data_IF_298244562372
#
_entry.id   IF_298244562372
#
_cell.length_a   1.000
_cell.length_b   1.000
_cell.length_c   1.000
_cell.angle_alpha   90.00
_cell.angle_beta   90.00
_cell.angle_gamma   90.00
#
_symmetry.space_group_name_H-M   'P 1'
#
loop_
_entity.id
_entity.type
_entity.pdbx_description
1 polymer ?
#
# COMPACT_ATOMS: atom_id res chain seq x y z
N UNK A 1 46.50 20.66 14.66
CA UNK A 1 46.88 21.13 12.87
C UNK A 1 45.68 20.73 12.45
N UNK A 2 45.06 21.85 12.18
CA UNK A 2 43.45 21.77 11.00
C UNK A 2 44.17 21.15 9.57
N UNK A 3 43.99 20.09 9.13
CA UNK A 3 44.04 19.40 7.96
C UNK A 3 43.64 20.35 6.75
N UNK A 4 43.98 20.87 5.98
CA UNK A 4 43.33 21.46 5.15
C UNK A 4 42.72 20.30 3.83
N UNK A 5 41.43 20.06 3.58
CA UNK A 5 40.69 18.98 3.33
C UNK A 5 40.27 19.76 1.75
N UNK A 6 40.52 18.66 0.93
CA UNK A 6 40.09 18.86 -0.58
C UNK A 6 39.24 19.61 -1.18
N UNK A 7 39.34 20.57 -1.28
CA UNK A 7 37.95 21.29 -1.60
C UNK A 7 36.74 20.37 -2.54
N UNK A 8 37.38 19.92 -3.75
CA UNK A 8 37.11 19.77 -4.43
C UNK A 8 36.14 17.97 -3.99
N UNK A 9 36.67 17.51 -3.08
CA UNK A 9 36.24 16.11 -2.66
C UNK A 9 35.38 16.65 -1.81
N UNK A 10 34.96 17.51 -1.21
CA UNK A 10 33.72 17.91 0.17
C UNK A 10 32.88 18.06 -1.14
N UNK A 11 32.61 18.80 -2.14
CA UNK A 11 31.75 19.25 -3.07
C UNK A 11 31.23 18.64 -3.69
N UNK A 12 32.38 17.33 -4.54
CA UNK A 12 31.58 15.99 -5.07
C UNK A 12 30.66 15.58 -3.49
N UNK A 13 31.62 15.17 -2.34
CA UNK A 13 31.01 14.34 -1.73
C UNK A 13 29.25 14.89 -1.03
N UNK A 14 29.32 16.29 -0.99
CA UNK A 14 28.23 16.76 -0.39
C UNK A 14 27.32 16.83 -1.59
N UNK A 15 27.34 16.60 -2.76
CA UNK A 15 26.40 16.38 -4.18
C UNK A 15 25.81 15.17 -3.80
N UNK A 16 26.52 14.27 -3.91
CA UNK A 16 26.34 12.98 -4.09
C UNK A 16 25.18 12.52 -2.66
N UNK A 17 25.69 13.14 -1.31
CA UNK A 17 24.78 12.73 -0.28
C UNK A 17 23.45 13.44 -0.79
N UNK A 18 23.39 14.64 -1.74
CA UNK A 18 22.57 15.42 -1.50
C UNK A 18 21.03 14.67 -3.07
N UNK A 19 22.04 14.34 -3.65
CA UNK A 19 21.24 13.27 -4.19
C UNK A 19 20.44 12.23 -3.92
N UNK A 20 21.63 11.40 -3.14
CA UNK A 20 20.85 10.04 -1.97
C UNK A 20 19.50 10.68 -1.48
N UNK A 21 19.63 11.81 -0.79
CA UNK A 21 18.81 12.05 0.13
C UNK A 21 17.50 12.51 -0.25
N UNK A 22 17.48 13.29 -1.56
CA UNK A 22 16.57 13.95 -2.04
C UNK A 22 16.02 12.14 -2.95
N UNK A 23 16.87 11.40 -3.41
CA UNK A 23 16.45 10.05 -4.09
C UNK A 23 15.51 9.45 -2.96
N UNK A 24 15.55 9.25 -1.67
CA UNK A 24 15.15 8.47 -0.53
C UNK A 24 13.76 9.38 -0.53
N UNK A 25 13.93 10.53 -0.13
CA UNK A 25 12.31 11.32 -0.21
C UNK A 25 10.97 11.14 -1.02
N UNK A 26 11.98 10.59 -2.80
CA UNK A 26 11.04 10.66 -3.29
C UNK A 26 10.89 9.10 -3.50
N UNK A 27 11.70 8.15 -3.28
CA UNK A 27 11.35 6.55 -2.82
C UNK A 27 10.33 6.70 -1.75
N UNK A 28 10.59 7.10 -0.69
CA UNK A 28 9.60 6.91 0.54
C UNK A 28 8.14 7.75 0.37
N UNK A 29 8.08 8.82 -0.02
CA UNK A 29 6.66 9.25 -0.70
C UNK A 29 5.96 8.89 -1.70
N UNK A 30 6.55 7.82 -2.57
CA UNK A 30 6.06 7.30 -3.50
C UNK A 30 5.85 6.04 -2.81
N UNK A 31 6.50 5.46 -1.78
CA UNK A 31 6.12 4.63 -1.01
C UNK A 31 4.71 4.55 -0.42
N UNK A 32 4.44 5.77 0.26
CA UNK A 32 3.86 6.40 1.28
C UNK A 32 2.21 6.33 0.46
N UNK A 33 2.08 6.74 -0.90
CA UNK A 33 1.50 7.16 -1.74
C UNK A 33 0.97 5.86 -2.50
N UNK A 34 1.45 4.70 -1.77
CA UNK A 34 0.25 3.23 -2.12
C UNK A 34 -1.17 3.49 -2.02
N UNK A 35 -2.44 3.67 -2.50
CA UNK A 35 -3.23 4.30 -2.62
C UNK A 35 -4.45 3.32 -2.39
N UNK A 36 -4.15 2.47 -1.10
CA UNK A 36 -5.22 1.31 -0.57
C UNK A 36 -5.81 2.64 -0.04
N UNK A 37 -5.71 3.08 0.64
CA UNK A 37 -7.15 4.38 1.89
C UNK A 37 -8.03 4.64 1.12
N UNK A 38 -7.90 5.18 -0.73
CA UNK A 38 -8.99 5.47 -1.35
C UNK A 38 -10.05 3.80 -1.92
N UNK A 39 -9.45 2.97 -1.93
CA UNK A 39 -10.02 1.60 -1.72
C UNK A 39 -10.76 1.32 -0.64
N UNK A 40 -10.65 1.34 0.46
CA UNK A 40 -11.19 1.37 1.99
C UNK A 40 -11.97 2.37 2.38
N UNK A 41 -12.17 3.71 1.86
CA UNK A 41 -12.77 4.94 2.18
C UNK A 41 -14.24 4.23 1.35
N UNK A 42 -13.90 4.18 -0.18
CA UNK A 42 -14.76 3.60 -0.53
C UNK A 42 -15.50 2.25 -0.41
N UNK A 43 -14.98 1.09 0.18
CA UNK A 43 -15.44 0.26 1.06
C UNK A 43 -16.58 0.85 1.85
N UNK A 44 -15.96 1.48 2.92
CA UNK A 44 -17.00 1.95 3.93
C UNK A 44 -18.40 2.68 2.78
N UNK A 45 -18.13 3.77 2.41
CA UNK A 45 -19.60 4.22 1.43
C UNK A 45 -20.53 2.77 1.01
N UNK A 46 -19.60 1.81 0.82
CA UNK A 46 -20.38 0.67 0.40
C UNK A 46 -21.06 -0.41 1.59
N UNK A 47 -20.73 -0.53 2.40
CA UNK A 47 -21.01 -1.18 3.63
C UNK A 47 -21.84 -0.35 4.49
N UNK A 48 -21.84 0.87 4.43
CA UNK A 48 -23.06 1.96 4.73
C UNK A 48 -24.38 2.09 3.61
N UNK A 49 -24.25 1.60 2.49
CA UNK A 49 -24.96 0.86 1.07
C UNK A 49 -25.83 -0.24 1.48
N UNK A 50 -25.06 -0.95 2.26
CA UNK A 50 -24.82 -2.40 2.19
C UNK A 50 -25.30 -3.16 1.10
N UNK A 51 -23.83 -2.90 0.26
CA UNK A 51 -23.64 -3.27 -0.98
C UNK A 51 -22.20 -4.17 -0.39
N UNK A 52 -22.50 -4.95 0.10
CA UNK A 52 -21.30 -5.62 0.76
C UNK A 52 -20.29 -6.26 -0.04
N UNK A 53 -20.74 -6.79 -1.30
CA UNK A 53 -20.21 -7.44 -2.82
C UNK A 53 -19.01 -6.51 -3.09
N UNK A 54 -19.40 -5.40 -3.48
CA UNK A 54 -18.64 -4.38 -3.73
C UNK A 54 -17.76 -3.96 -2.94
N UNK A 55 -18.05 -3.68 -1.48
CA UNK A 55 -17.17 -3.55 -0.45
C UNK A 55 -15.72 -4.65 -0.23
N UNK A 56 -16.38 -6.05 -0.59
CA UNK A 56 -15.36 -7.10 -0.50
C UNK A 56 -14.22 -6.61 -1.41
N UNK A 57 -14.88 -6.04 -2.82
CA UNK A 57 -13.65 -5.89 -3.56
C UNK A 57 -13.10 -4.61 -3.39
N UNK A 58 -13.60 -3.72 -3.29
CA UNK A 58 -12.89 -2.93 -2.39
C UNK A 58 -11.80 -2.30 -1.50
N UNK A 59 -12.18 -3.88 -0.48
CA UNK A 59 -11.33 -4.02 0.55
C UNK A 59 -10.35 -5.01 -0.51
N UNK A 60 -10.63 -5.84 -0.83
CA UNK A 60 -9.36 -6.88 -1.23
C UNK A 60 -8.30 -5.97 -2.32
N UNK A 61 -8.38 -4.89 -2.90
CA UNK A 61 -7.84 -3.87 -3.78
C UNK A 61 -7.14 -3.23 -2.41
N UNK A 62 -7.73 -2.57 -1.48
CA UNK A 62 -6.85 -1.99 -0.76
C UNK A 62 -5.96 -2.97 0.06
N UNK A 63 -6.20 -4.32 0.75
CA UNK A 63 -5.10 -5.03 1.26
C UNK A 63 -3.96 -5.32 -0.09
N UNK A 64 -4.80 -5.63 -0.99
CA UNK A 64 -3.42 -5.78 -2.36
C UNK A 64 -2.27 -4.39 -2.27
N UNK A 65 -2.77 -3.43 -1.81
CA UNK A 65 -2.08 -2.06 -1.79
C UNK A 65 -1.07 -2.20 -0.40
N UNK A 66 -1.92 -2.64 0.77
CA UNK A 66 -0.96 -2.92 2.16
C UNK A 66 -1.32 -4.16 2.82
N UNK A 67 -0.61 -4.80 2.75
CA UNK A 67 -1.00 -6.47 3.21
C UNK A 67 -0.32 -6.18 4.48
N UNK A 68 -0.19 -5.55 5.29
CA UNK A 68 0.01 -4.82 6.77
C UNK A 68 -0.63 -4.11 7.10
N UNK A 69 -2.04 -3.81 6.95
CA UNK A 69 -2.60 -3.05 7.32
C UNK A 69 -3.77 -3.97 8.40
N UNK A 70 -3.93 -3.52 9.32
CA UNK A 70 -4.73 -4.86 9.87
C UNK A 70 -6.13 -4.66 10.03
N UNK A 71 -6.54 -3.39 9.94
CA UNK A 71 -7.64 -2.56 9.92
C UNK A 71 -8.65 -3.67 8.58
N UNK A 72 -7.65 -3.50 7.30
CA UNK A 72 -8.48 -3.56 6.16
C UNK A 72 -8.30 -4.73 5.88
N UNK A 73 -7.18 -5.62 6.32
CA UNK A 73 -7.55 -7.04 6.50
C UNK A 73 -8.71 -7.35 6.92
N UNK A 74 -8.78 -7.41 8.28
CA UNK A 74 -10.10 -7.06 9.65
C UNK A 74 -11.02 -6.56 8.51
N UNK A 75 -11.41 -5.89 8.41
CA UNK A 75 -12.34 -5.72 7.04
C UNK A 75 -12.72 -6.28 6.02
N UNK A 76 -11.68 -6.42 5.40
CA UNK A 76 -11.94 -7.76 4.38
C UNK A 76 -12.32 -8.94 4.57
N UNK A 77 -11.54 -9.74 5.56
CA UNK A 77 -12.37 -10.81 5.96
C UNK A 77 -13.61 -11.15 6.72
N UNK A 78 -13.54 -9.88 7.29
CA UNK A 78 -15.34 -9.65 7.15
C UNK A 78 -16.41 -9.90 6.63
N UNK A 79 -16.07 -9.43 5.45
CA UNK A 79 -16.81 -8.84 4.04
C UNK A 79 -16.87 -10.20 3.61
N UNK A 80 -15.69 -11.17 3.74
CA UNK A 80 -15.75 -12.47 2.62
C UNK A 80 -16.91 -13.13 3.51
N UNK A 81 -16.92 -13.29 4.83
CA UNK A 81 -17.85 -13.91 5.56
C UNK A 81 -19.27 -13.64 5.03
N UNK A 82 -19.54 -12.26 5.10
CA UNK A 82 -21.06 -12.00 4.39
C UNK A 82 -21.21 -12.16 2.97
N UNK A 83 -20.63 -12.34 2.25
CA UNK A 83 -20.26 -12.47 0.71
C UNK A 83 -19.72 -13.76 0.25
N UNK A 84 -20.50 -14.63 -1.17
CA UNK A 84 -20.60 -16.09 -1.09
C UNK A 84 -20.34 -15.68 -2.56
N UNK A 85 -18.89 -16.51 -3.09
CA UNK A 85 -18.54 -16.50 -4.60
C UNK A 85 -19.39 -17.04 -5.49
N UNK A 86 -19.69 -16.53 -6.57
CA UNK A 86 -21.08 -17.27 -7.30
C UNK A 86 -19.98 -18.18 -7.95
N UNK A 87 -18.86 -18.25 -8.28
CA UNK A 87 -18.07 -19.09 -9.15
C UNK A 87 -16.99 -19.75 -8.60
N UNK A 88 -16.62 -20.77 -9.09
CA UNK A 88 -15.13 -21.89 -8.41
C UNK A 88 -13.99 -20.81 -9.19
N UNK A 89 -14.12 -20.07 -9.99
CA UNK A 89 -12.69 -19.11 -10.90
C UNK A 89 -13.09 -17.83 -9.70
N UNK A 90 -14.08 -17.57 -9.31
CA UNK A 90 -14.12 -16.37 -7.91
C UNK A 90 -13.36 -16.86 -6.81
N UNK A 91 -13.64 -18.14 -6.17
CA UNK A 91 -13.71 -18.76 -5.21
C UNK A 91 -11.26 -19.27 -5.30
N UNK A 92 -11.46 -19.44 -6.46
CA UNK A 92 -9.41 -19.59 -6.68
C UNK A 92 -8.57 -18.05 -6.74
N UNK A 93 -9.83 -17.32 -7.30
CA UNK A 93 -9.10 -15.65 -7.18
C UNK A 93 -9.04 -15.62 -5.56
N UNK A 94 -10.00 -15.43 -4.86
CA UNK A 94 -10.20 -14.98 -3.97
C UNK A 94 -9.12 -15.56 -2.70
N UNK A 95 -8.90 -16.84 -2.89
CA UNK A 95 -7.96 -18.03 -2.25
C UNK A 95 -6.57 -17.40 -2.61
N UNK A 96 -6.35 -16.93 -3.90
CA UNK A 96 -4.97 -16.89 -4.29
C UNK A 96 -4.34 -15.73 -3.25
N UNK A 97 -5.35 -14.63 -3.46
CA UNK A 97 -5.07 -13.21 -2.63
C UNK A 97 -4.77 -13.25 -0.89
N UNK A 98 -5.59 -14.69 -0.21
CA UNK A 98 -5.20 -14.64 1.05
C UNK A 98 -3.91 -15.21 1.41
N UNK A 99 -2.92 -16.31 0.05
CA UNK A 99 -1.58 -16.93 0.38
C UNK A 99 -1.13 -16.33 -0.16
N UNK A 100 -1.00 -14.86 -1.12
CA UNK A 100 0.34 -14.45 -1.36
C UNK A 100 0.15 -13.16 -0.51
#
# INVERSE_FOLDING_TARGET
MAAQVNKKFVIILSAVIATLVFAAVIAGGLALKNNGGRHATRGEKLIAEGNFEEAYKAYARAVNKDQTNVEWLTAYRDLALKTKPNTREELDKRYRLYLG
#
